data_IF_839217820650
#
_entry.id   IF_839217820650
#
_cell.length_a   1.000
_cell.length_b   1.000
_cell.length_c   1.000
_cell.angle_alpha   90.00
_cell.angle_beta   90.00
_cell.angle_gamma   90.00
#
_symmetry.space_group_name_H-M   'P 1'
#
loop_
_entity.id
_entity.type
_entity.pdbx_description
1 polymer ?
#
# COMPACT_ATOMS: atom_id res chain seq x y z
N UNK A 1 -23.30 -30.00 28.33
CA UNK A 1 -22.02 -30.18 27.87
C UNK A 1 -21.41 -29.08 27.57
N UNK A 2 -20.49 -28.15 27.96
CA UNK A 2 -19.98 -26.82 27.78
C UNK A 2 -19.19 -27.50 26.09
N UNK A 3 -19.05 -26.19 25.78
CA UNK A 3 -18.35 -26.67 23.89
C UNK A 3 -16.39 -27.14 24.52
N UNK A 4 -15.80 -26.68 25.84
CA UNK A 4 -14.64 -27.14 25.59
C UNK A 4 -14.89 -28.23 26.07
N UNK A 5 -15.86 -29.13 26.62
CA UNK A 5 -16.05 -30.87 27.53
C UNK A 5 -16.35 -31.37 25.78
N UNK A 6 -16.83 -30.46 25.20
CA UNK A 6 -17.32 -31.35 23.56
C UNK A 6 -15.88 -32.19 22.43
N UNK A 7 -14.74 -30.18 22.40
CA UNK A 7 -13.59 -30.80 21.98
C UNK A 7 -13.19 -31.78 22.77
N UNK A 8 -12.79 -32.14 23.92
CA UNK A 8 -12.30 -33.18 24.90
C UNK A 8 -12.45 -34.36 24.70
N UNK A 9 -13.98 -34.72 24.27
CA UNK A 9 -14.66 -35.93 24.40
C UNK A 9 -14.59 -36.47 23.15
N UNK A 10 -13.91 -35.42 21.88
CA UNK A 10 -14.05 -36.13 20.60
C UNK A 10 -12.35 -36.39 20.60
N UNK A 11 -11.30 -35.05 21.04
CA UNK A 11 -10.24 -35.82 21.02
C UNK A 11 -9.74 -36.77 21.98
N UNK A 12 -10.59 -37.66 22.94
CA UNK A 12 -10.45 -38.66 23.23
C UNK A 12 -11.42 -40.28 23.29
N UNK A 13 -11.79 -39.88 22.19
CA UNK A 13 -12.66 -41.04 21.12
C UNK A 13 -13.74 -41.18 21.89
N UNK A 14 -14.16 -40.50 22.76
CA UNK A 14 -15.54 -40.78 23.22
C UNK A 14 -16.83 -39.99 22.73
N UNK A 15 -16.62 -39.82 21.39
CA UNK A 15 -17.35 -38.92 20.63
C UNK A 15 -16.78 -38.78 19.12
N UNK A 16 -17.58 -38.99 18.05
CA UNK A 16 -17.37 -39.46 16.66
C UNK A 16 -17.70 -37.31 16.56
N UNK A 17 -16.34 -36.95 15.89
CA UNK A 17 -16.22 -35.39 14.99
C UNK A 17 -17.78 -35.58 14.44
N UNK A 18 -18.71 -36.29 13.55
CA UNK A 18 -19.41 -35.72 13.45
C UNK A 18 -21.14 -35.66 13.95
N UNK A 19 -20.92 -36.52 15.16
CA UNK A 19 -21.69 -36.04 16.86
C UNK A 19 -21.35 -35.01 17.35
N UNK A 20 -19.87 -34.04 17.52
CA UNK A 20 -19.16 -33.31 17.78
C UNK A 20 -20.04 -32.05 16.97
N UNK A 21 -19.84 -32.07 15.54
CA UNK A 21 -20.28 -31.27 14.66
C UNK A 21 -22.04 -30.99 15.09
N UNK A 22 -22.67 -32.53 15.16
CA UNK A 22 -24.45 -31.93 15.44
C UNK A 22 -24.27 -31.11 16.70
N UNK A 23 -23.58 -31.47 17.21
CA UNK A 23 -23.85 -31.11 18.85
C UNK A 23 -23.91 -29.34 19.57
N UNK A 24 -22.77 -28.65 18.10
CA UNK A 24 -21.83 -27.71 17.66
C UNK A 24 -23.24 -26.65 16.92
N UNK A 25 -23.73 -27.93 16.29
CA UNK A 25 -24.93 -27.35 15.46
C UNK A 25 -25.90 -26.95 15.86
N UNK A 26 -26.14 -27.29 17.45
CA UNK A 26 -27.43 -26.85 18.45
C UNK A 26 -26.53 -25.47 19.19
N UNK A 27 -26.05 -25.75 19.80
CA UNK A 27 -24.53 -25.14 20.30
C UNK A 27 -23.64 -24.29 19.90
N UNK A 28 -23.54 -22.86 18.83
CA UNK A 28 -22.32 -22.40 17.82
C UNK A 28 -21.51 -22.12 18.91
N UNK A 29 -20.25 -22.70 19.14
CA UNK A 29 -18.60 -21.72 19.70
C UNK A 29 -18.08 -21.68 18.81
N UNK A 30 -17.82 -20.50 18.59
CA UNK A 30 -16.81 -20.58 17.11
C UNK A 30 -15.10 -21.02 17.56
N UNK A 31 -14.52 -21.02 18.68
CA UNK A 31 -13.73 -21.58 19.68
C UNK A 31 -13.39 -23.16 19.34
N UNK A 32 -14.46 -23.70 19.60
CA UNK A 32 -14.54 -24.66 19.48
C UNK A 32 -15.09 -26.11 18.18
N UNK A 33 -15.36 -24.93 17.55
CA UNK A 33 -15.34 -25.18 15.84
C UNK A 33 -14.43 -24.96 14.93
N UNK A 34 -13.29 -23.84 15.38
CA UNK A 34 -12.07 -23.91 14.92
C UNK A 34 -10.92 -25.30 15.49
N UNK A 35 -11.27 -25.18 16.75
CA UNK A 35 -10.59 -26.37 17.25
C UNK A 35 -10.76 -27.85 16.30
N UNK A 36 -11.67 -27.88 16.15
CA UNK A 36 -12.44 -28.50 15.92
C UNK A 36 -11.97 -29.16 14.27
N UNK A 37 -11.91 -27.59 13.53
CA UNK A 37 -11.21 -27.95 12.22
C UNK A 37 -10.01 -28.59 12.31
N UNK A 38 -9.13 -27.84 13.51
CA UNK A 38 -7.97 -28.26 13.26
C UNK A 38 -7.08 -29.14 13.63
N UNK A 39 -8.44 -30.35 14.27
CA UNK A 39 -7.68 -31.30 15.46
C UNK A 39 -8.72 -32.59 14.82
N UNK A 40 -9.96 -32.04 14.56
CA UNK A 40 -10.65 -33.95 14.86
C UNK A 40 -10.11 -33.94 13.19
N UNK A 41 -9.56 -35.75 13.59
CA UNK A 41 -9.16 -36.14 11.71
C UNK A 41 -10.81 -36.94 11.68
N UNK A 42 -10.95 -36.94 10.10
CA UNK A 42 -11.93 -37.06 9.33
C UNK A 42 -13.23 -36.00 9.36
N UNK A 43 -13.44 -34.89 9.78
CA UNK A 43 -14.07 -34.13 10.09
C UNK A 43 -14.59 -33.09 8.57
N UNK A 44 -15.57 -32.84 8.38
CA UNK A 44 -16.37 -31.84 7.18
C UNK A 44 -15.89 -30.53 7.53
N UNK A 45 -15.08 -30.10 7.06
CA UNK A 45 -14.50 -29.03 7.06
C UNK A 45 -15.41 -28.16 6.50
N UNK A 46 -16.62 -28.33 5.53
CA UNK A 46 -17.55 -27.31 4.64
C UNK A 46 -18.60 -27.10 5.65
N UNK A 47 -19.09 -28.37 6.10
CA UNK A 47 -19.64 -28.29 7.49
C UNK A 47 -19.41 -27.51 8.02
N UNK A 48 -18.39 -27.48 9.09
CA UNK A 48 -17.73 -26.97 10.28
C UNK A 48 -17.78 -25.26 9.69
N UNK A 49 -17.58 -24.84 8.53
CA UNK A 49 -16.84 -23.69 8.30
C UNK A 49 -18.44 -23.10 8.05
N UNK A 50 -19.34 -23.67 7.53
CA UNK A 50 -20.84 -23.07 7.31
C UNK A 50 -21.23 -22.59 8.75
N UNK A 51 -21.10 -23.82 10.19
CA UNK A 51 -21.76 -23.30 11.39
C UNK A 51 -20.53 -22.46 11.79
N UNK A 52 -19.29 -22.31 11.70
CA UNK A 52 -18.43 -21.26 12.16
C UNK A 52 -18.90 -19.56 11.58
N UNK A 53 -19.32 -19.79 10.38
CA UNK A 53 -19.77 -19.21 9.76
C UNK A 53 -21.06 -17.83 10.31
N UNK A 54 -22.55 -19.33 10.94
CA UNK A 54 -23.31 -19.05 11.46
C UNK A 54 -22.63 -17.99 13.10
N UNK A 55 -21.79 -17.99 13.51
CA UNK A 55 -20.90 -17.66 14.63
C UNK A 55 -20.80 -16.07 14.76
N UNK A 56 -20.62 -15.79 13.56
CA UNK A 56 -20.37 -14.47 12.67
C UNK A 56 -18.86 -13.91 13.81
N UNK A 57 -18.26 -15.17 14.21
CA UNK A 57 -16.77 -14.91 14.60
C UNK A 57 -15.79 -14.21 13.29
N UNK A 58 -15.78 -13.15 13.02
CA UNK A 58 -14.29 -12.86 12.10
C UNK A 58 -13.06 -13.25 12.07
N UNK A 59 -12.90 -13.09 13.56
CA UNK A 59 -11.49 -13.99 14.41
C UNK A 59 -11.13 -15.49 14.36
N UNK A 60 -11.94 -16.10 14.16
CA UNK A 60 -11.84 -17.66 14.34
C UNK A 60 -12.60 -17.93 13.02
N UNK A 61 -12.88 -17.13 11.43
CA UNK A 61 -12.73 -17.33 10.21
C UNK A 61 -11.96 -17.04 9.82
N UNK A 62 -11.53 -15.92 10.12
CA UNK A 62 -9.72 -15.78 9.55
C UNK A 62 -8.96 -16.55 10.41
N UNK A 63 -8.64 -17.44 11.36
CA UNK A 63 -7.86 -18.51 12.03
C UNK A 63 -7.87 -19.59 11.09
N UNK A 64 -9.36 -20.14 10.94
CA UNK A 64 -9.37 -21.37 10.11
C UNK A 64 -8.92 -21.32 9.06
N UNK A 65 -9.10 -19.70 8.51
CA UNK A 65 -7.99 -19.86 6.75
C UNK A 65 -6.76 -20.00 7.12
N UNK A 66 -5.95 -20.34 7.96
CA UNK A 66 -4.81 -20.20 8.14
C UNK A 66 -4.63 -21.97 8.65
N UNK A 67 -5.21 -22.32 9.48
CA UNK A 67 -4.95 -23.74 10.23
C UNK A 67 -6.21 -24.52 9.33
N UNK A 68 -6.74 -25.12 8.74
CA UNK A 68 -7.59 -25.58 8.80
C UNK A 68 -6.81 -26.54 7.33
N UNK A 69 -6.85 -27.51 7.20
CA UNK A 69 -6.17 -28.25 5.89
C UNK A 69 -6.92 -28.58 4.63
N UNK A 70 -8.12 -28.13 4.67
CA UNK A 70 -8.92 -28.37 3.39
C UNK A 70 -10.19 -27.04 3.74
N UNK A 71 -10.01 -26.14 3.75
CA UNK A 71 -10.45 -25.12 3.80
C UNK A 71 -10.93 -23.77 2.42
N UNK A 72 -12.03 -24.17 2.13
CA UNK A 72 -12.69 -22.95 1.05
C UNK A 72 -12.45 -21.66 1.51
N UNK A 73 -11.32 -21.47 1.04
CA UNK A 73 -10.96 -19.72 1.23
C UNK A 73 -11.50 -18.56 0.81
N UNK A 74 -12.06 -18.82 -0.21
CA UNK A 74 -13.19 -18.21 -1.36
C UNK A 74 -14.18 -17.40 -0.11
N UNK A 75 -15.09 -18.80 0.20
CA UNK A 75 -16.21 -19.29 1.10
C UNK A 75 -15.78 -18.27 2.25
N UNK A 76 -15.11 -18.78 2.99
CA UNK A 76 -14.56 -17.69 4.15
C UNK A 76 -14.26 -16.41 3.59
N UNK A 77 -13.64 -16.01 2.88
CA UNK A 77 -13.37 -14.50 2.17
C UNK A 77 -14.54 -13.96 2.23
N UNK A 78 -15.67 -14.04 1.41
CA UNK A 78 -16.80 -14.05 1.36
C UNK A 78 -17.59 -13.97 2.39
N UNK A 79 -17.31 -14.59 3.73
CA UNK A 79 -17.68 -14.51 4.60
C UNK A 79 -16.92 -13.06 5.65
N UNK A 80 -15.78 -13.27 6.04
CA UNK A 80 -14.96 -12.33 6.07
C UNK A 80 -15.26 -10.63 5.58
N UNK A 81 -15.84 -10.69 4.28
CA UNK A 81 -16.40 -9.25 3.96
C UNK A 81 -17.57 -9.33 3.88
N UNK A 82 -18.69 -10.40 4.33
CA UNK A 82 -20.31 -9.93 4.88
C UNK A 82 -20.33 -9.30 6.44
N UNK A 83 -19.34 -10.20 7.09
CA UNK A 83 -18.61 -9.34 8.33
C UNK A 83 -18.09 -7.91 8.86
N UNK A 84 -17.77 -7.32 7.74
CA UNK A 84 -17.53 -6.19 7.48
C UNK A 84 -16.42 -6.00 8.46
N UNK A 85 -15.43 -7.17 8.79
CA UNK A 85 -13.94 -7.17 9.53
C UNK A 85 -13.10 -6.29 8.75
N UNK A 86 -12.92 -5.05 8.56
CA UNK A 86 -11.42 -4.70 7.55
C UNK A 86 -10.12 -5.22 8.12
N UNK A 87 -10.22 -5.94 9.23
CA UNK A 87 -8.85 -6.36 10.10
C UNK A 87 -8.60 -7.36 9.31
N UNK A 88 -9.48 -8.30 9.50
CA UNK A 88 -9.27 -9.95 8.84
C UNK A 88 -9.20 -9.53 7.79
N UNK A 89 -10.30 -8.84 7.44
CA UNK A 89 -9.82 -8.97 5.78
C UNK A 89 -8.55 -8.82 5.00
N UNK A 90 -7.86 -7.61 5.78
CA UNK A 90 -6.68 -7.57 5.29
C UNK A 90 -5.78 -8.29 5.77
N UNK A 91 -5.30 -9.02 7.01
CA UNK A 91 -5.40 -10.29 7.11
C UNK A 91 -5.63 -11.90 6.16
N UNK A 92 -6.44 -11.70 6.13
CA UNK A 92 -6.69 -12.65 4.93
C UNK A 92 -5.95 -12.69 3.80
N UNK A 93 -5.89 -11.54 3.35
CA UNK A 93 -5.28 -11.08 1.63
C UNK A 93 -3.53 -11.20 1.89
N UNK A 94 -3.00 -10.79 3.42
CA UNK A 94 -1.68 -10.62 3.34
C UNK A 94 -1.34 -12.21 3.52
N UNK A 95 -2.13 -13.62 4.11
CA UNK A 95 -1.48 -14.57 4.22
C UNK A 95 -2.04 -15.88 4.00
N UNK A 96 -3.96 -15.85 3.05
CA UNK A 96 -4.07 -16.68 2.56
C UNK A 96 -3.56 -17.14 1.69
N UNK A 97 -3.54 -18.48 0.87
CA UNK A 97 -2.53 -18.93 -0.58
C UNK A 97 -3.69 -18.27 -2.04
N UNK A 98 -5.36 -18.49 -1.67
CA UNK A 98 -6.37 -18.68 -2.45
C UNK A 98 -7.21 -16.88 -2.25
N UNK A 99 -7.00 -16.12 -1.22
CA UNK A 99 -7.76 -14.70 -1.61
C UNK A 99 -7.42 -13.98 -2.70
N UNK A 100 -8.41 -13.54 -2.75
CA UNK A 100 -9.20 -12.45 -4.27
C UNK A 100 -8.57 -11.21 -3.30
N UNK A 101 -7.72 -10.67 -4.11
CA UNK A 101 -7.29 -8.95 -3.37
C UNK A 101 -7.96 -8.64 -3.81
N UNK A 102 -8.79 -8.65 -5.53
CA UNK A 102 -9.58 -7.47 -5.81
C UNK A 102 -11.08 -7.24 -5.16
N UNK A 103 -11.80 -8.37 -4.80
CA UNK A 103 -12.78 -8.47 -3.71
C UNK A 103 -12.44 -8.10 -2.00
N UNK A 104 -11.45 -8.14 -2.07
CA UNK A 104 -10.62 -7.86 -0.93
C UNK A 104 -10.67 -6.16 -0.70
N UNK A 105 -9.92 -5.60 -1.63
CA UNK A 105 -10.11 -4.06 -2.06
C UNK A 105 -11.08 -3.50 -2.04
N UNK A 106 -12.36 -4.21 -2.72
CA UNK A 106 -13.46 -3.48 -2.81
C UNK A 106 -14.15 -3.48 -1.67
N UNK A 107 -14.38 -4.73 -0.53
CA UNK A 107 -14.36 -4.37 0.85
C UNK A 107 -13.71 -3.29 1.31
N UNK A 108 -12.78 -3.30 1.45
CA UNK A 108 -11.77 -2.34 2.30
C UNK A 108 -12.08 -0.98 2.22
N UNK A 109 -12.55 -0.49 0.66
CA UNK A 109 -12.98 0.98 -0.01
C UNK A 109 -14.92 0.87 0.78
N UNK A 110 -15.12 -0.08 0.86
CA UNK A 110 -16.94 0.20 1.06
C UNK A 110 -17.06 0.04 2.10
N UNK A 111 -15.86 -0.24 3.04
CA UNK A 111 -15.47 0.01 4.87
C UNK A 111 -15.21 1.47 5.11
N UNK A 112 -14.63 2.24 3.81
CA UNK A 112 -13.85 3.39 4.18
C UNK A 112 -12.82 3.30 4.86
N UNK A 113 -11.68 2.46 4.76
CA UNK A 113 -10.83 1.62 5.61
C UNK A 113 -9.73 2.24 4.76
N UNK A 114 -9.32 3.64 4.68
CA UNK A 114 -7.81 4.07 4.22
C UNK A 114 -6.53 3.11 4.62
N UNK A 115 -6.48 3.04 6.20
CA UNK A 115 -5.47 2.54 6.51
C UNK A 115 -5.04 1.22 6.12
N UNK A 116 -5.94 0.28 6.15
CA UNK A 116 -6.35 -0.88 5.53
C UNK A 116 -5.65 -1.03 4.08
N UNK A 117 -6.16 0.01 3.19
CA UNK A 117 -6.11 0.18 1.52
C UNK A 117 -4.38 0.17 1.77
N UNK A 118 -4.29 1.36 2.56
CA UNK A 118 -2.75 1.57 2.42
C UNK A 118 -2.10 0.29 2.26
N UNK A 119 -2.15 -0.27 4.00
CA UNK A 119 -1.39 -1.35 4.13
C UNK A 119 -1.74 -2.68 3.21
N UNK A 120 -2.34 -2.89 2.85
CA UNK A 120 -3.02 -3.68 1.74
C UNK A 120 -1.97 -3.85 0.28
N UNK A 121 -1.80 -2.23 -0.09
CA UNK A 121 -0.33 -1.80 -1.25
C UNK A 121 0.66 -2.18 -0.59
N UNK A 122 0.76 -2.76 0.82
CA UNK A 122 2.46 -2.75 1.10
C UNK A 122 2.25 -4.37 0.77
N UNK A 123 1.65 -5.04 1.50
CA UNK A 123 1.63 -6.29 1.83
C UNK A 123 0.83 -7.63 0.69
N UNK A 124 0.40 -6.95 0.29
CA UNK A 124 -0.65 -8.33 -0.47
C UNK A 124 0.45 -8.01 -2.09
N UNK A 125 0.32 -9.59 -2.58
CA UNK A 125 1.59 -9.95 -4.14
C UNK A 125 0.65 -9.45 -4.72
N UNK A 126 -0.48 -9.21 -5.18
CA UNK A 126 -1.34 -9.13 -6.24
C UNK A 126 -2.44 -8.09 -6.06
N UNK A 127 -1.80 -6.89 -5.42
CA UNK A 127 -2.65 -5.57 -5.06
C UNK A 127 -2.52 -4.68 -6.77
N UNK A 128 -3.79 -4.07 -6.79
CA UNK A 128 -4.01 -3.04 -7.74
C UNK A 128 -3.78 -1.88 -7.14
N UNK A 129 -2.63 -1.40 -8.04
CA UNK A 129 -2.27 -0.11 -7.50
C UNK A 129 -3.01 1.13 -8.00
N UNK A 130 -3.44 0.70 -9.12
CA UNK A 130 -4.47 1.96 -9.48
C UNK A 130 -5.72 2.11 -9.02
N UNK A 131 -6.15 1.09 -8.29
CA UNK A 131 -7.36 0.44 -8.06
C UNK A 131 -7.59 1.25 -6.41
N UNK A 132 -6.31 0.97 -6.00
CA UNK A 132 -6.30 1.59 -4.20
C UNK A 132 -5.82 2.83 -4.05
N UNK A 133 -4.96 3.09 -5.35
CA UNK A 133 -4.77 4.44 -5.17
C UNK A 133 -5.95 5.40 -5.37
N UNK A 134 -6.60 5.25 -6.51
CA UNK A 134 -8.02 6.21 -6.36
C UNK A 134 -9.06 5.29 -5.39
N UNK A 135 -9.11 4.97 -4.51
CA UNK A 135 -9.88 4.20 -3.56
C UNK A 135 -9.78 5.46 -2.70
N UNK A 136 -7.82 5.52 -2.53
CA UNK A 136 -7.39 6.57 -1.55
C UNK A 136 -7.73 7.52 -1.60
N UNK A 137 -7.79 8.09 -2.63
CA UNK A 137 -7.95 9.83 -3.42
C UNK A 137 -9.63 9.69 -3.29
N UNK A 138 -10.65 8.97 -3.36
CA UNK A 138 -12.20 9.59 -3.18
C UNK A 138 -12.46 9.63 -1.71
N UNK A 139 -11.57 8.65 -0.72
CA UNK A 139 -11.35 9.03 0.73
C UNK A 139 -11.13 9.64 1.41
N UNK A 140 -10.37 10.43 0.71
CA UNK A 140 -9.64 12.04 1.40
C UNK A 140 -8.88 11.70 2.06
N UNK A 141 -8.26 10.79 2.88
CA UNK A 141 -7.28 10.48 3.62
C UNK A 141 -6.35 11.03 3.29
N UNK A 142 -5.89 12.65 3.95
CA UNK A 142 -4.96 12.81 3.40
C UNK A 142 -3.62 12.34 3.69
N UNK A 143 -3.16 10.99 5.01
CA UNK A 143 -2.10 10.51 5.41
C UNK A 143 -1.59 9.46 4.62
N UNK A 144 -2.76 8.59 4.31
CA UNK A 144 -2.51 7.58 3.66
C UNK A 144 -2.47 7.74 2.17
N UNK A 145 -2.90 8.70 1.29
CA UNK A 145 -2.50 9.26 0.16
C UNK A 145 -1.33 9.93 0.41
N UNK A 146 -0.69 10.27 1.14
CA UNK A 146 1.04 10.85 1.53
C UNK A 146 1.51 9.29 1.35
N UNK A 147 1.30 8.57 2.60
CA UNK A 147 2.29 7.29 2.68
C UNK A 147 2.34 6.62 1.46
N UNK A 148 1.06 6.17 0.55
CA UNK A 148 1.25 5.85 -0.80
C UNK A 148 2.05 6.15 -1.42
N UNK A 149 2.51 7.42 -2.21
CA UNK A 149 3.23 7.90 -2.40
C UNK A 149 4.84 7.93 -2.28
N UNK A 150 4.64 7.58 -1.11
CA UNK A 150 5.87 7.20 -0.09
C UNK A 150 6.88 5.54 -0.49
N UNK A 151 5.95 4.42 -0.07
CA UNK A 151 6.17 3.38 0.03
C UNK A 151 5.45 2.44 -1.06
N UNK A 152 4.56 2.88 -1.75
CA UNK A 152 4.06 1.96 -2.53
C UNK A 152 4.85 1.64 -4.17
N UNK A 153 5.40 0.69 -4.26
CA UNK A 153 6.07 0.12 -5.60
C UNK A 153 5.29 0.43 -7.02
N UNK A 154 4.50 1.51 -7.02
CA UNK A 154 3.71 1.79 -8.22
C UNK A 154 2.54 3.03 -7.36
N UNK A 155 2.94 4.18 -8.14
CA UNK A 155 1.88 5.21 -7.61
C UNK A 155 1.89 6.30 -8.40
N UNK A 156 0.89 6.91 -9.11
CA UNK A 156 0.60 7.52 -10.05
C UNK A 156 0.87 9.33 -9.12
N UNK A 157 2.52 9.53 -9.27
CA UNK A 157 2.13 11.04 -8.51
C UNK A 157 1.50 12.46 -8.70
N UNK A 158 0.72 12.56 -10.00
CA UNK A 158 -0.12 13.19 -10.63
C UNK A 158 -1.45 13.45 -10.06
N UNK A 159 -1.47 12.11 -9.97
CA UNK A 159 -3.59 11.72 -9.02
C UNK A 159 -2.97 11.85 -7.91
N UNK A 160 -2.55 11.57 -7.37
CA UNK A 160 -1.80 11.37 -5.90
C UNK A 160 -1.76 13.35 -5.43
N UNK A 161 -1.29 13.84 -6.13
CA UNK A 161 -1.29 15.33 -5.82
C UNK A 161 -2.37 16.21 -5.76
N UNK A 162 -2.93 15.98 -6.70
CA UNK A 162 -4.23 16.21 -6.91
C UNK A 162 -5.30 15.97 -5.82
N UNK A 163 -5.40 14.87 -5.51
CA UNK A 163 -5.86 14.20 -4.35
C UNK A 163 -5.54 14.64 -2.94
N UNK A 164 -4.26 15.06 -2.82
CA UNK A 164 -3.87 15.72 -1.73
C UNK A 164 -4.11 16.95 -1.45
N UNK A 165 -3.82 17.70 -2.72
CA UNK A 165 -4.34 19.31 -2.93
C UNK A 165 -5.86 19.28 -2.32
N UNK A 166 -6.86 18.68 -3.00
CA UNK A 166 -8.10 18.17 -3.04
C UNK A 166 -8.50 18.31 -0.95
N UNK A 167 -7.56 17.87 -0.51
CA UNK A 167 -7.56 17.13 1.05
C UNK A 167 -7.76 18.76 1.41
N UNK A 168 -7.04 19.65 1.17
CA UNK A 168 -6.50 20.72 1.59
C UNK A 168 -5.41 20.62 2.95
N UNK A 169 -4.99 19.55 3.13
CA UNK A 169 -4.29 19.27 4.45
C UNK A 169 -2.96 19.49 4.38
N UNK A 170 -2.56 20.76 4.91
CA UNK A 170 -1.13 21.69 4.12
C UNK A 170 0.14 20.86 4.55
N UNK A 171 -0.14 20.08 5.84
CA UNK A 171 1.12 19.09 6.46
C UNK A 171 1.65 18.02 5.58
N UNK A 172 0.52 17.40 5.08
CA UNK A 172 0.98 16.49 4.39
C UNK A 172 1.56 17.01 2.74
N UNK A 173 0.80 17.83 2.08
CA UNK A 173 1.40 18.64 1.13
C UNK A 173 2.50 18.74 1.22
N UNK A 174 3.23 19.48 2.65
CA UNK A 174 4.59 19.99 2.85
C UNK A 174 5.45 19.26 2.60
N UNK A 175 5.09 17.66 3.77
CA UNK A 175 5.75 16.63 3.70
C UNK A 175 5.97 15.43 2.14
N UNK A 176 4.95 15.46 1.44
CA UNK A 176 5.00 15.22 -0.20
C UNK A 176 5.99 16.06 -0.64
N UNK A 177 6.13 17.23 -0.94
CA UNK A 177 6.73 18.21 -1.56
C UNK A 177 8.47 17.95 -1.43
N UNK A 178 8.84 17.51 0.19
CA UNK A 178 10.26 17.17 0.67
C UNK A 178 10.28 15.46 0.48
N UNK A 179 9.31 14.91 0.11
CA UNK A 179 9.55 13.42 -0.14
C UNK A 179 9.65 12.68 -1.59
N UNK A 180 8.14 13.15 -2.50
CA UNK A 180 7.64 12.55 -3.79
C UNK A 180 8.93 12.82 -4.10
N UNK A 181 9.22 12.02 -5.63
CA UNK A 181 9.75 12.22 -6.67
C UNK A 181 9.73 13.19 -7.47
N UNK A 182 8.36 12.90 -7.78
CA UNK A 182 7.37 13.61 -8.65
C UNK A 182 6.49 15.00 -7.91
N UNK A 183 6.88 16.29 -8.14
CA UNK A 183 5.99 16.96 -6.94
C UNK A 183 6.00 18.37 -7.53
N UNK A 184 4.32 19.06 -7.13
CA UNK A 184 4.59 19.88 -8.21
C UNK A 184 4.24 20.89 -6.93
N UNK A 185 4.97 21.59 -6.37
CA UNK A 185 5.55 22.62 -5.89
C UNK A 185 4.84 23.98 -5.71
N UNK A 186 4.74 24.20 -6.89
CA UNK A 186 4.01 25.52 -7.78
C UNK A 186 2.56 25.46 -6.65
N UNK A 187 2.06 24.48 -7.62
CA UNK A 187 0.16 23.90 -6.70
C UNK A 187 0.10 24.22 -5.53
N UNK A 188 1.28 23.44 -4.43
CA UNK A 188 0.71 23.37 -3.27
C UNK A 188 1.63 24.60 -2.82
N UNK A 189 1.87 25.25 -3.42
CA UNK A 189 2.69 27.35 -2.94
C UNK A 189 1.18 27.89 -2.66
N UNK A 190 0.31 28.05 -4.16
CA UNK A 190 -0.65 28.59 -4.13
C UNK A 190 -1.48 28.20 -3.06
N UNK A 191 -1.94 26.92 -2.85
CA UNK A 191 -3.07 26.53 -1.58
C UNK A 191 -2.52 27.14 -0.38
N UNK A 192 -0.94 26.91 0.05
CA UNK A 192 -0.51 28.11 1.26
C UNK A 192 -0.63 29.03 1.54
N UNK A 193 -0.74 30.53 0.24
CA UNK A 193 -0.71 31.61 -0.14
C UNK A 193 -2.52 31.82 0.33
N UNK A 194 -2.96 30.97 -0.79
CA UNK A 194 -4.98 30.97 -0.71
C UNK A 194 -5.38 30.85 1.42
N UNK A 195 -4.96 29.71 1.75
CA UNK A 195 -4.88 30.33 3.11
C UNK A 195 -4.15 30.58 4.13
N UNK A 196 -4.67 31.93 4.14
CA UNK A 196 -3.42 33.20 4.81
C UNK A 196 -2.52 32.59 6.55
N UNK A 197 -3.92 32.59 7.05
CA UNK A 197 -3.42 31.59 8.26
C UNK A 197 -3.09 30.46 8.85
N UNK A 198 -4.36 30.06 8.30
CA UNK A 198 -3.47 28.13 8.33
C UNK A 198 -2.32 27.55 7.70
N UNK A 199 -1.32 28.50 6.26
CA UNK A 199 -0.70 28.74 5.59
C UNK A 199 0.85 28.96 6.01
N UNK A 200 0.56 29.66 6.81
CA UNK A 200 1.82 30.78 7.08
C UNK A 200 2.84 30.10 7.74
N UNK A 201 2.71 29.54 8.76
CA UNK A 201 3.67 28.41 9.51
C UNK A 201 4.35 27.49 7.87
N UNK A 202 3.37 27.05 7.01
CA UNK A 202 4.10 26.14 6.10
C UNK A 202 4.70 26.51 5.04
N UNK A 203 4.33 28.34 4.79
CA UNK A 203 5.49 29.26 4.11
C UNK A 203 6.60 28.92 4.47
N UNK A 204 6.72 29.52 5.98
CA UNK A 204 7.67 29.61 6.44
C UNK A 204 8.90 28.45 6.65
N UNK A 205 8.14 27.13 6.83
CA UNK A 205 8.99 26.28 6.31
C UNK A 205 9.30 25.68 5.64
N UNK A 206 8.73 25.98 4.42
CA UNK A 206 8.88 25.70 2.84
C UNK A 206 10.37 26.60 2.50
N UNK A 207 10.63 27.85 2.81
CA UNK A 207 11.84 28.83 2.82
C UNK A 207 12.72 28.64 3.49
N UNK A 208 12.61 27.71 4.50
CA UNK A 208 13.75 26.85 5.82
C UNK A 208 14.11 25.67 4.39
N UNK A 209 13.23 25.21 4.20
CA UNK A 209 13.69 23.80 3.37
C UNK A 209 14.28 23.90 2.31
N UNK A 210 15.40 23.21 2.09
CA UNK A 210 16.37 22.79 1.05
C UNK A 210 15.86 22.72 -0.61
N UNK A 211 14.92 21.88 0.09
CA UNK A 211 14.12 21.14 -1.43
C UNK A 211 13.33 22.44 -1.62
N UNK A 212 12.50 22.46 -1.13
CA UNK A 212 11.38 23.54 -1.61
C UNK A 212 12.09 24.77 -2.21
N UNK A 213 13.05 25.22 -1.10
CA UNK A 213 13.42 26.50 -1.57
C UNK A 213 14.13 26.97 -2.92
N UNK A 214 15.10 25.66 -3.20
CA UNK A 214 15.30 25.53 -4.63
C UNK A 214 14.56 25.53 -6.01
N UNK A 215 13.32 24.62 -5.39
CA UNK A 215 11.98 24.96 -6.71
C UNK A 215 11.23 26.19 -6.35
N UNK A 216 10.83 27.09 -5.14
CA UNK A 216 10.70 28.00 -5.51
C UNK A 216 11.40 29.46 -5.97
N UNK A 217 12.46 29.55 -5.85
CA UNK A 217 13.30 30.27 -5.81
C UNK A 217 13.28 30.36 -7.82
N UNK A 218 13.13 28.84 -7.96
CA UNK A 218 13.21 28.83 -10.07
C UNK A 218 12.00 29.24 -10.42
N UNK A 219 10.74 29.53 -9.55
CA UNK A 219 9.85 29.47 -10.14
C UNK A 219 9.68 31.28 -9.70
N UNK A 220 10.50 32.02 -8.90
CA UNK A 220 10.16 33.25 -8.85
C UNK A 220 10.90 34.24 -9.70
N UNK A 221 12.41 33.21 -10.20
CA UNK A 221 13.00 34.24 -11.20
C UNK A 221 12.62 34.12 -12.57
N UNK A 222 11.95 32.96 -12.57
CA UNK A 222 10.90 33.15 -14.13
C UNK A 222 10.56 33.88 -13.65
N UNK A 223 9.30 34.16 -13.17
CA UNK A 223 8.09 35.63 -12.66
C UNK A 223 8.95 36.93 -13.05
N UNK A 224 10.16 37.25 -12.50
CA UNK A 224 11.12 38.83 -12.76
C UNK A 224 11.85 38.55 -13.90
N UNK A 225 11.25 37.80 -14.61
CA UNK A 225 12.19 37.16 -16.25
C UNK A 225 13.45 37.34 -15.99
N UNK A 226 14.06 37.17 -14.87
CA UNK A 226 15.44 36.89 -14.30
C UNK A 226 16.04 35.26 -15.10
N UNK A 227 15.61 35.00 -15.68
CA UNK A 227 16.48 33.97 -16.49
C UNK A 227 17.65 34.23 -17.38
N UNK A 228 18.67 33.66 -16.88
CA UNK A 228 19.95 33.54 -17.29
C UNK A 228 20.21 34.02 -18.67
N UNK A 229 20.51 34.77 -19.48
CA UNK A 229 21.76 35.23 -20.50
C UNK A 229 22.66 33.96 -20.27
N UNK A 230 22.61 32.94 -20.83
CA UNK A 230 23.67 32.12 -21.08
C UNK A 230 24.62 32.79 -22.09
N UNK A 231 25.46 33.16 -20.83
CA UNK A 231 27.26 33.30 -21.78
C UNK A 231 27.41 32.92 -22.24
N UNK A 232 27.67 33.27 -23.44
CA UNK A 232 28.02 32.57 -24.42
C UNK A 232 29.35 32.18 -24.09
N UNK A 233 29.46 30.87 -24.46
CA UNK A 233 31.03 29.72 -24.72
C UNK A 233 31.78 30.91 -25.74
N UNK A 234 32.37 31.97 -25.38
CA UNK A 234 33.89 32.17 -26.46
C UNK A 234 34.56 31.28 -26.75
N UNK A 235 34.43 30.68 -27.78
CA UNK A 235 35.69 29.71 -28.33
C UNK A 235 36.48 31.03 -28.40
N UNK A 236 37.76 30.45 -27.60
CA UNK A 236 38.98 31.31 -27.99
C UNK A 236 39.60 30.47 -28.74
N UNK A 237 39.64 31.10 -30.41
CA UNK A 237 40.10 30.93 -31.02
C UNK A 237 41.78 30.84 -30.59
N UNK A 238 42.52 29.71 -30.50
CA UNK A 238 44.02 30.33 -30.35
C UNK A 238 44.62 30.34 -31.98
N UNK A 239 45.32 30.94 -32.41
CA UNK A 239 46.11 31.25 -33.36
C UNK A 239 46.78 30.57 -33.84
N UNK A 240 46.57 29.95 -35.08
CA UNK A 240 47.49 28.87 -36.32
C UNK A 240 48.38 29.11 -36.09
N UNK A 241 49.29 28.45 -35.73
CA UNK A 241 50.88 28.11 -36.34
C UNK A 241 51.03 26.52 -37.59
N UNK A 242 51.37 27.32 -38.66
CA UNK A 242 51.39 26.63 -39.46
C UNK A 242 52.70 26.19 -39.68
N UNK A 243 53.16 24.91 -41.09
CA UNK A 243 53.67 23.57 -40.42
C UNK A 243 55.11 23.50 -40.60
N UNK A 244 56.05 22.51 -40.30
CA UNK A 244 56.81 21.65 -40.91
C UNK A 244 56.66 20.28 -40.11
N UNK A 245 56.41 19.43 -40.63
CA UNK A 245 57.18 18.43 -41.66
C UNK A 245 58.51 18.37 -41.27
N UNK A 246 58.54 16.96 -41.26
CA UNK A 246 59.75 15.58 -41.30
C UNK A 246 59.27 14.32 -40.67
N UNK A 247 58.46 13.35 -41.47
CA UNK A 247 59.51 12.64 -42.19
C UNK A 247 59.63 10.89 -41.32
N UNK A 248 58.25 9.73 -41.47
CA UNK A 248 58.78 8.58 -41.94
C UNK A 248 60.17 7.63 -41.45
N UNK A 249 59.80 7.06 -41.05
CA UNK A 249 59.46 5.31 -41.54
C UNK A 249 59.87 3.97 -40.41
N UNK A 250 58.57 3.13 -40.83
CA UNK A 250 59.10 2.01 -40.65
C UNK A 250 59.23 1.27 -39.44
N UNK A 251 58.42 0.54 -38.89
CA UNK A 251 58.00 -1.12 -38.79
C UNK A 251 58.97 -2.45 -38.45
N UNK A 252 58.26 -3.24 -38.06
CA UNK A 252 58.46 -3.92 -37.40
C UNK A 252 58.86 -5.64 -36.74
N UNK A 253 59.18 -6.11 -35.51
CA UNK A 253 59.48 -7.17 -35.83
C UNK A 253 59.03 -7.93 -34.32
N UNK A 254 58.59 -9.09 -34.36
CA UNK A 254 57.80 -9.77 -33.41
C UNK A 254 58.56 -10.95 -32.60
N UNK A 255 58.29 -11.62 -32.01
CA UNK A 255 58.62 -12.58 -31.25
C UNK A 255 60.08 -13.48 -30.71
N UNK A 256 60.28 -13.78 -29.50
CA UNK A 256 60.99 -15.27 -29.33
C UNK A 256 61.51 -15.40 -27.90
#
# INVERSE_FOLDING_TARGET
MNPSDIHQSVMQGQLSPEKGLEILGRFPDAETLFLAGRYWAGLDHEKALDLLMATRSAFFLYRAGLHWPEIKHKKAAEALILLNDSESIYKAGRTWKSFDPKAGLDALFALKDSRRIYYAGNDWKNFNFIKGQKALAILGDSAFIFYAGCHWRSFDFTKGMQALLATGNLNYLFQAGKRWQHFDHAAAWDLFEKQIRDGSPWRAKALEDPRWKKHLLRRFKGLCGMEQREEGKEKSQAPERGPGRWEIHFSPKGPS
#
